data_IF_970466711420
#
_entry.id   IF_970466711420
#
_cell.length_a   1.000
_cell.length_b   1.000
_cell.length_c   1.000
_cell.angle_alpha   90.00
_cell.angle_beta   90.00
_cell.angle_gamma   90.00
#
_symmetry.space_group_name_H-M   'P 1'
#
loop_
_entity.id
_entity.type
_entity.pdbx_description
1 polymer ?
#
# COMPACT_ATOMS: atom_id res chain seq x y z
N UNK A 1 -59.56 13.85 7.27
CA UNK A 1 -58.07 14.53 8.41
C UNK A 1 -57.20 13.63 8.89
N UNK A 2 -57.53 12.34 8.33
CA UNK A 2 -56.31 11.69 8.95
C UNK A 2 -55.24 11.11 7.62
N UNK A 3 -55.61 11.66 6.55
CA UNK A 3 -55.24 11.36 5.15
C UNK A 3 -53.80 12.62 4.97
N UNK A 4 -54.46 13.89 5.72
CA UNK A 4 -53.91 15.00 5.86
C UNK A 4 -52.42 15.20 6.71
N UNK A 5 -52.73 14.34 7.96
CA UNK A 5 -51.41 13.86 8.68
C UNK A 5 -50.79 12.87 8.13
N UNK A 6 -51.21 12.16 7.33
CA UNK A 6 -50.48 10.84 7.20
C UNK A 6 -49.26 11.56 6.00
N UNK A 7 -49.72 12.30 4.92
CA UNK A 7 -49.27 13.22 3.68
C UNK A 7 -47.71 13.85 4.95
N UNK A 8 -48.68 14.53 5.40
CA UNK A 8 -47.32 15.30 6.35
C UNK A 8 -46.29 14.67 6.85
N UNK A 9 -46.26 13.76 7.61
CA UNK A 9 -45.15 12.69 8.38
C UNK A 9 -44.74 11.62 7.41
N UNK A 10 -45.40 11.56 6.41
CA UNK A 10 -44.49 10.98 5.03
C UNK A 10 -43.49 11.97 4.55
N UNK A 11 -44.21 12.97 3.73
CA UNK A 11 -43.16 14.03 3.57
C UNK A 11 -42.15 14.31 4.35
N UNK A 12 -42.03 14.35 5.70
CA UNK A 12 -41.52 14.98 6.41
C UNK A 12 -40.05 13.72 7.22
N UNK A 13 -40.61 12.52 7.14
CA UNK A 13 -39.76 11.39 6.73
C UNK A 13 -38.55 11.14 5.52
N UNK A 14 -39.13 11.29 4.45
CA UNK A 14 -38.73 11.16 3.17
C UNK A 14 -37.97 12.50 3.09
N UNK A 15 -38.16 13.62 3.83
CA UNK A 15 -37.29 14.68 3.43
C UNK A 15 -36.15 14.71 4.58
N UNK A 16 -36.14 14.18 6.09
CA UNK A 16 -35.09 13.72 6.78
C UNK A 16 -34.11 12.96 6.34
N UNK A 17 -34.79 11.75 5.87
CA UNK A 17 -33.99 10.56 5.02
C UNK A 17 -33.16 11.23 3.84
N UNK A 18 -33.78 12.07 2.80
CA UNK A 18 -32.88 12.77 2.40
C UNK A 18 -31.34 13.60 2.77
N UNK A 19 -32.25 14.41 3.27
CA UNK A 19 -31.45 15.38 3.93
C UNK A 19 -30.21 14.41 4.79
N UNK A 20 -30.55 13.22 5.41
CA UNK A 20 -29.60 12.61 6.12
C UNK A 20 -28.44 11.82 5.16
N UNK A 21 -28.87 10.85 4.07
CA UNK A 21 -28.20 10.41 2.81
C UNK A 21 -27.31 11.51 2.38
N UNK A 22 -27.94 13.35 1.95
CA UNK A 22 -26.94 14.00 1.42
C UNK A 22 -26.08 14.36 2.79
N UNK A 23 -26.03 14.63 3.59
CA UNK A 23 -24.95 14.63 5.03
C UNK A 23 -24.12 13.79 5.15
N UNK A 24 -23.95 12.53 4.92
CA UNK A 24 -23.67 11.23 4.73
C UNK A 24 -22.63 11.24 3.63
N UNK A 25 -23.12 11.83 2.29
CA UNK A 25 -22.56 11.85 1.23
C UNK A 25 -21.16 13.10 1.00
N UNK A 26 -21.92 14.41 1.17
CA UNK A 26 -21.42 15.20 1.67
C UNK A 26 -19.55 15.49 2.33
N UNK A 27 -19.83 14.49 3.87
CA UNK A 27 -18.82 14.35 4.62
C UNK A 27 -17.75 13.08 3.85
N UNK A 28 -18.26 12.24 3.39
CA UNK A 28 -17.78 10.75 2.41
C UNK A 28 -16.68 11.88 1.51
N UNK A 29 -17.37 12.81 0.72
CA UNK A 29 -16.55 13.23 0.21
C UNK A 29 -15.59 14.94 0.35
N UNK A 30 -15.93 15.14 1.38
CA UNK A 30 -14.75 15.54 2.33
C UNK A 30 -13.66 14.95 2.66
N UNK A 31 -14.02 13.74 3.19
CA UNK A 31 -13.17 12.91 3.88
C UNK A 31 -12.02 12.28 2.70
N UNK A 32 -12.57 11.81 2.00
CA UNK A 32 -11.92 11.70 0.07
C UNK A 32 -11.23 12.67 -0.39
N UNK A 33 -11.43 14.15 -0.36
CA UNK A 33 -10.75 15.09 -0.72
C UNK A 33 -9.67 15.73 0.28
N UNK A 34 -9.64 15.48 1.35
CA UNK A 34 -8.53 15.67 2.41
C UNK A 34 -7.79 14.68 2.50
N UNK A 35 -8.01 13.24 1.85
CA UNK A 35 -6.74 12.11 2.33
C UNK A 35 -6.50 12.31 0.73
N UNK A 36 -7.16 12.59 -0.15
CA UNK A 36 -6.14 13.16 -1.55
C UNK A 36 -5.51 14.44 -1.45
N UNK A 37 -5.51 15.38 -0.73
CA UNK A 37 -4.49 16.49 -0.18
C UNK A 37 -3.37 16.30 1.01
N UNK A 38 -3.87 15.49 1.87
CA UNK A 38 -2.69 14.99 2.58
C UNK A 38 -1.90 13.92 2.05
N UNK A 39 -2.16 12.88 1.15
CA UNK A 39 -1.58 12.59 0.22
C UNK A 39 -0.56 13.03 -0.90
N UNK A 40 -0.99 14.27 -2.04
CA UNK A 40 -0.58 14.72 -2.37
C UNK A 40 0.31 15.98 -1.60
N UNK A 41 0.01 16.83 -0.73
CA UNK A 41 1.01 17.01 0.02
C UNK A 41 2.24 16.44 0.76
N UNK A 42 1.89 14.96 1.27
CA UNK A 42 2.79 14.19 2.11
C UNK A 42 3.38 13.35 1.16
N UNK A 43 2.89 13.62 -0.57
CA UNK A 43 3.59 13.11 -1.31
C UNK A 43 4.92 14.08 -2.20
N UNK A 44 4.65 15.30 -1.79
CA UNK A 44 5.67 16.61 -2.12
C UNK A 44 6.58 16.87 -1.26
N UNK A 45 6.70 15.94 -0.05
CA UNK A 45 7.46 16.41 0.97
C UNK A 45 8.39 14.53 1.09
N UNK A 46 8.48 13.89 0.42
CA UNK A 46 8.49 12.49 0.40
C UNK A 46 9.73 11.91 -0.88
N UNK A 47 10.68 12.63 -0.97
CA UNK A 47 11.87 12.49 -1.81
C UNK A 47 11.93 11.14 -2.11
N UNK A 48 12.40 10.43 -3.19
CA UNK A 48 13.21 9.40 -3.78
C UNK A 48 13.50 8.16 -3.10
N UNK A 49 12.23 7.58 -2.33
CA UNK A 49 12.58 6.54 -1.42
C UNK A 49 12.52 4.70 -2.92
N UNK A 50 12.48 5.45 -3.85
CA UNK A 50 11.38 4.27 -4.68
C UNK A 50 12.84 3.48 -5.56
N UNK A 51 13.78 4.28 -5.46
CA UNK A 51 14.77 3.76 -6.54
C UNK A 51 16.26 3.15 -5.81
N UNK A 52 15.79 3.15 -4.33
CA UNK A 52 16.51 2.56 -3.05
C UNK A 52 16.34 0.63 -3.30
N UNK A 53 15.09 0.74 -2.87
CA UNK A 53 14.72 -0.47 -2.90
C UNK A 53 14.52 -1.56 -3.95
N UNK A 54 14.71 -1.29 -5.06
CA UNK A 54 14.99 -2.21 -5.91
C UNK A 54 16.16 -2.58 -6.27
N UNK A 55 17.78 -2.25 -5.77
CA UNK A 55 18.67 -2.51 -5.36
C UNK A 55 19.18 -3.46 -4.06
N UNK A 56 18.28 -3.39 -3.03
CA UNK A 56 19.03 -4.31 -1.86
C UNK A 56 17.40 -5.45 -1.45
N UNK A 57 17.47 -6.15 -2.61
CA UNK A 57 16.65 -7.38 -2.35
C UNK A 57 16.98 -8.59 -3.43
N UNK A 58 17.91 -8.43 -4.20
CA UNK A 58 18.16 -9.78 -5.06
C UNK A 58 19.78 -10.21 -5.23
N UNK A 59 19.99 -11.08 -4.22
CA UNK A 59 21.33 -11.57 -4.37
C UNK A 59 21.59 -12.81 -5.38
N UNK A 60 22.45 -11.90 -6.14
CA UNK A 60 22.72 -13.00 -7.49
C UNK A 60 23.97 -14.05 -6.57
N UNK A 61 23.63 -15.44 -7.58
CA UNK A 61 24.45 -16.80 -7.29
C UNK A 61 25.41 -16.18 -7.88
N UNK A 62 26.50 -16.79 -6.94
CA UNK A 62 27.95 -16.07 -7.56
C UNK A 62 28.71 -17.08 -8.75
N UNK A 63 27.81 -18.12 -8.67
CA UNK A 63 28.66 -19.46 -9.62
C UNK A 63 28.22 -19.18 -10.94
N UNK A 64 29.81 -18.55 -11.84
CA UNK A 64 29.70 -17.90 -13.21
C UNK A 64 28.70 -18.49 -14.17
N UNK A 65 28.42 -19.85 -13.90
CA UNK A 65 27.03 -20.52 -15.18
C UNK A 65 25.77 -20.14 -14.30
N UNK A 66 25.76 -20.03 -13.42
CA UNK A 66 24.31 -19.98 -12.77
C UNK A 66 23.54 -18.32 -12.82
N UNK A 67 24.03 -17.61 -12.44
CA UNK A 67 23.69 -15.90 -11.93
C UNK A 67 22.31 -15.86 -11.36
N UNK A 68 21.52 -16.84 -10.98
CA UNK A 68 20.29 -16.55 -10.62
C UNK A 68 19.98 -15.80 -9.44
N UNK A 69 19.22 -14.86 -9.70
CA UNK A 69 18.95 -14.01 -8.56
C UNK A 69 18.04 -14.50 -7.77
N UNK A 70 18.50 -14.54 -6.67
CA UNK A 70 17.35 -15.06 -5.13
C UNK A 70 17.11 -14.37 -4.48
N UNK A 71 16.13 -14.48 -3.58
CA UNK A 71 15.81 -13.45 -2.23
C UNK A 71 17.38 -13.08 -1.16
N UNK A 72 17.15 -11.94 -0.67
CA UNK A 72 18.34 -11.46 0.09
C UNK A 72 18.54 -12.43 1.16
N UNK A 73 17.62 -13.05 1.86
CA UNK A 73 17.81 -13.87 2.78
C UNK A 73 17.93 -15.49 2.57
N UNK A 74 18.31 -15.34 1.02
CA UNK A 74 18.66 -17.01 0.74
C UNK A 74 19.65 -17.43 1.56
N UNK A 75 19.74 -18.65 1.72
CA UNK A 75 21.01 -19.23 2.45
C UNK A 75 21.69 -20.45 1.05
N UNK A 76 20.62 -20.66 0.32
CA UNK A 76 21.20 -21.45 -1.12
C UNK A 76 20.50 -21.00 -2.39
N UNK A 77 21.14 -21.16 -3.23
CA UNK A 77 20.53 -20.94 -5.11
C UNK A 77 19.79 -21.72 -4.84
N UNK A 78 18.41 -20.99 -5.10
CA UNK A 78 17.26 -22.09 -5.81
C UNK A 78 16.93 -22.78 -7.10
N UNK A 79 18.09 -21.86 -8.45
CA UNK A 79 18.22 -23.23 -9.40
C UNK A 79 19.74 -24.18 -9.32
N UNK A 80 20.75 -24.04 -8.49
CA UNK A 80 22.11 -24.21 -8.76
C UNK A 80 22.68 -25.37 -7.27
N UNK A 81 21.62 -24.94 -6.24
CA UNK A 81 21.68 -25.62 -5.25
C UNK A 81 23.22 -25.12 -3.93
N UNK A 82 24.45 -24.10 -5.19
CA UNK A 82 25.27 -23.63 -4.01
C UNK A 82 24.79 -22.53 -2.82
N UNK A 83 25.96 -22.58 -1.75
CA UNK A 83 25.09 -21.62 -0.56
C UNK A 83 25.90 -20.32 -0.57
N UNK A 84 25.30 -19.52 -0.32
CA UNK A 84 26.13 -18.49 -0.06
C UNK A 84 26.72 -18.25 0.78
N UNK A 85 27.08 -18.56 1.84
CA UNK A 85 27.73 -19.00 3.32
C UNK A 85 29.59 -19.06 3.37
N UNK A 86 29.98 -19.03 2.11
CA UNK A 86 31.69 -19.00 1.79
C UNK A 86 32.16 -17.87 1.48
N UNK A 87 31.59 -16.49 1.76
CA UNK A 87 33.27 -15.46 1.86
C UNK A 87 32.95 -15.01 2.84
N UNK A 88 32.22 -15.39 4.08
CA UNK A 88 33.31 -14.86 5.32
C UNK A 88 34.32 -15.29 6.43
N UNK A 89 34.47 -16.36 5.64
CA UNK A 89 35.54 -17.50 6.43
C UNK A 89 37.26 -17.11 4.99
N UNK A 90 37.24 -16.39 4.53
CA UNK A 90 38.29 -16.46 3.39
C UNK A 90 39.24 -15.19 3.62
N UNK A 91 38.27 -14.07 3.88
CA UNK A 91 39.15 -12.79 4.39
C UNK A 91 39.71 -12.81 6.53
N UNK A 92 39.88 -14.31 6.88
CA UNK A 92 40.16 -13.85 8.26
C UNK A 92 41.65 -15.09 8.27
N UNK A 93 42.06 -15.32 7.20
CA UNK A 93 43.26 -16.15 7.07
C UNK A 93 44.31 -15.89 5.67
N UNK A 94 43.99 -15.00 5.70
CA UNK A 94 44.66 -13.94 4.08
C UNK A 94 45.69 -12.66 4.49
#
# INVERSE_FOLDING_TARGET
>A
MLLAEAFHVTVGVLFLLGVLGLMVVAVALVVRALRFVFRAVAGIGGGDRQLGAARRGRLVCPEPRCGHANPDDARYCARCGRSFQHEHDLDAYG
#
